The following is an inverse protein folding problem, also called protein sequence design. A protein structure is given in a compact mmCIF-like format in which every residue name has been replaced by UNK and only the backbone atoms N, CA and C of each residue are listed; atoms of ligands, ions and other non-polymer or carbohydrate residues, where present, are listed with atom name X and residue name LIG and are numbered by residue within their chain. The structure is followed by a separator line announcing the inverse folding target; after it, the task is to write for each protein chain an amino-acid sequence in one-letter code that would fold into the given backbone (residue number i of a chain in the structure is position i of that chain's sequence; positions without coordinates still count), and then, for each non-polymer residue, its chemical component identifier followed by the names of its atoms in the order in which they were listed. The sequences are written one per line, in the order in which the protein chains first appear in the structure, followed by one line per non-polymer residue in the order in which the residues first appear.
data_IF_769055295025
#
_entry.id   IF_769055295025
#
_cell.length_a   1.000
_cell.length_b   1.000
_cell.length_c   1.000
_cell.angle_alpha   90.00
_cell.angle_beta   90.00
_cell.angle_gamma   90.00
#
_symmetry.space_group_name_H-M   'P 1'
#
loop_
_entity.id
_entity.type
_entity.pdbx_description
1 polymer ?
#
# COMPACT_ATOMS: atom_id res chain seq x y z
N UNK A 1 8.64 -9.88 1.56
CA UNK A 1 7.86 -8.63 1.42
C UNK A 1 6.50 -7.90 1.74
N UNK A 2 6.23 -7.01 2.14
CA UNK A 2 5.09 -6.25 3.03
C UNK A 2 4.47 -5.08 1.93
N UNK A 3 3.10 -5.37 1.37
CA UNK A 3 2.57 -4.60 0.87
C UNK A 3 1.44 -3.46 1.82
N UNK A 4 1.08 -2.53 2.16
CA UNK A 4 0.32 -1.43 2.44
C UNK A 4 -0.49 -1.03 0.96
N UNK A 5 -1.82 -1.15 1.60
CA UNK A 5 -3.10 -0.54 0.83
C UNK A 5 -4.07 0.19 1.51
N UNK A 6 -3.79 1.36 0.64
CA UNK A 6 -4.71 2.45 0.68
C UNK A 6 -5.65 2.76 0.12
N UNK A 7 -7.15 2.91 0.45
CA UNK A 7 -8.23 3.15 -0.17
C UNK A 7 -8.62 4.55 -0.76
N UNK A 8 -9.25 4.94 -1.71
CA UNK A 8 -9.60 6.43 -2.12
C UNK A 8 -9.90 7.15 -0.79
N UNK A 9 -9.12 8.43 -0.77
CA UNK A 9 -9.11 9.63 0.50
C UNK A 9 -10.12 10.44 -0.19
N UNK A 10 -10.55 10.77 -1.17
CA UNK A 10 -11.19 11.60 -2.08
C UNK A 10 -10.53 13.06 -1.50
N UNK A 11 -11.00 13.80 -0.75
CA UNK A 11 -10.38 15.04 -0.40
C UNK A 11 -9.59 15.32 1.05
N UNK A 12 -9.38 14.32 1.44
CA UNK A 12 -8.66 14.52 2.95
C UNK A 12 -7.63 13.76 2.58
N UNK A 13 -6.26 14.68 2.36
CA UNK A 13 -4.97 14.86 2.43
C UNK A 13 -4.21 14.37 3.87
N UNK A 14 -4.59 15.18 5.04
CA UNK A 14 -4.44 14.86 5.76
C UNK A 14 -4.94 13.15 6.56
N UNK A 15 -5.93 12.90 6.02
CA UNK A 15 -6.06 11.32 6.37
C UNK A 15 -5.48 10.33 5.57
N UNK A 16 -4.99 10.60 4.35
CA UNK A 16 -3.78 9.89 3.32
C UNK A 16 -2.08 10.03 4.12
N UNK A 17 -2.45 11.35 4.42
CA UNK A 17 -0.93 11.19 5.19
C UNK A 17 -0.54 10.88 6.16
N UNK A 18 -1.30 10.54 7.37
CA UNK A 18 -1.71 9.56 8.70
C UNK A 18 -1.68 8.45 8.11
N UNK A 19 -2.11 7.45 7.24
CA UNK A 19 -1.79 6.15 6.65
C UNK A 19 -1.07 5.72 5.67
N UNK A 20 -0.35 6.77 5.02
CA UNK A 20 1.10 6.61 5.06
C UNK A 20 1.95 6.78 6.20
N UNK A 21 2.19 7.35 6.87
CA UNK A 21 3.10 7.45 7.65
C UNK A 21 2.58 6.29 8.42
N UNK A 22 1.59 5.79 9.30
CA UNK A 22 1.48 4.45 9.78
C UNK A 22 2.07 3.24 8.98
N UNK A 23 1.87 3.11 7.97
CA UNK A 23 2.35 2.12 7.30
C UNK A 23 3.52 2.18 7.02
N UNK A 24 4.42 3.39 6.32
CA UNK A 24 6.12 3.57 6.45
C UNK A 24 6.49 3.15 7.13
N UNK A 25 6.50 3.68 8.37
CA UNK A 25 7.16 4.18 9.55
C UNK A 25 6.71 3.20 10.31
N UNK A 26 5.58 2.30 11.02
CA UNK A 26 5.12 1.75 12.00
C UNK A 26 4.95 0.56 11.74
N UNK A 27 4.60 0.60 10.25
CA UNK A 27 4.06 -1.45 10.28
C UNK A 27 5.24 -1.57 8.91
N UNK A 28 6.22 -0.62 8.66
CA UNK A 28 7.54 -0.75 7.60
C UNK A 28 6.99 -1.64 6.57
N UNK A 29 6.17 -0.96 5.81
CA UNK A 29 5.96 -2.03 4.39
C UNK A 29 6.79 -1.73 3.44
N UNK A 30 7.16 -2.40 2.75
CA UNK A 30 7.99 -2.08 1.24
C UNK A 30 7.42 -1.58 0.44
N UNK A 31 6.28 -1.65 0.20
CA UNK A 31 5.70 -0.43 -0.74
C UNK A 31 4.43 0.15 0.05
N UNK A 32 3.58 1.08 -0.34
CA UNK A 32 2.48 1.64 -0.27
C UNK A 32 1.87 1.63 -1.94
N UNK A 33 0.31 1.19 -2.16
CA UNK A 33 -0.58 1.29 -2.84
C UNK A 33 -1.70 1.78 -2.83
N UNK A 34 -2.23 2.76 -3.22
CA UNK A 34 -3.00 3.53 -3.52
C UNK A 34 -4.16 3.06 -4.41
N UNK A 35 -4.95 2.89 -4.03
CA UNK A 35 -5.74 2.41 -4.85
C UNK A 35 -6.86 3.09 -5.52
N UNK A 36 -6.68 4.61 -5.60
CA UNK A 36 -7.75 5.65 -5.98
C UNK A 36 -6.62 6.42 -6.96
N UNK A 37 -7.81 7.49 -7.21
CA UNK A 37 -6.93 8.79 -8.15
C UNK A 37 -7.82 10.01 -7.65
N UNK A 38 -7.95 10.94 -6.68
CA UNK A 38 -8.81 12.10 -5.94
C UNK A 38 -7.46 12.83 -5.79
N UNK A 39 -8.60 13.86 -5.38
CA UNK A 39 -7.71 15.38 -4.75
C UNK A 39 -6.97 15.29 -3.52
N UNK A 40 -7.05 14.15 -2.85
CA UNK A 40 -6.27 13.75 -1.82
C UNK A 40 -4.80 12.92 -2.16
N UNK A 41 -5.06 12.12 -3.17
CA UNK A 41 -3.71 12.23 -3.62
C UNK A 41 -2.95 13.04 -4.91
N UNK A 42 -3.72 13.97 -5.33
CA UNK A 42 -2.99 15.38 -5.69
C UNK A 42 -2.51 15.89 -5.18
N UNK A 43 -3.00 16.18 -3.83
CA UNK A 43 -2.61 17.52 -2.95
C UNK A 43 -1.38 16.99 -2.04
N UNK A 44 -1.55 15.50 -2.07
CA UNK A 44 -0.30 14.62 -1.59
C UNK A 44 1.12 14.96 -1.73
N UNK A 45 0.98 14.56 -2.99
CA UNK A 45 1.97 14.89 -4.58
C UNK A 45 2.47 15.56 -4.53
N UNK A 46 1.09 17.21 -4.35
CA UNK A 46 2.18 18.28 -5.04
C UNK A 46 2.88 18.87 -2.94
N UNK A 47 2.79 18.32 -2.11
CA UNK A 47 2.70 19.07 -0.83
C UNK A 47 4.22 17.81 -0.96
N UNK A 48 4.39 16.72 -1.18
CA UNK A 48 5.91 15.96 -0.88
C UNK A 48 6.75 15.87 -1.95
N UNK A 49 6.40 16.88 -3.23
CA UNK A 49 6.91 17.26 -4.28
C UNK A 49 8.78 17.94 -3.93
N UNK A 50 9.27 17.67 -3.66
CA UNK A 50 10.09 19.07 -3.42
C UNK A 50 10.74 19.68 -4.97
N UNK A 51 10.87 20.92 -5.04
CA UNK A 51 11.59 21.81 -6.16
C UNK A 51 12.90 21.10 -5.89
N UNK A 52 13.19 20.64 -7.09
CA UNK A 52 14.47 20.44 -7.76
C UNK A 52 15.59 21.44 -7.13
N UNK A 53 15.97 21.73 -6.41
CA UNK A 53 16.96 21.76 -5.91
C UNK A 53 18.53 21.16 -7.00
N UNK A 54 19.53 22.30 -7.58
CA UNK A 54 20.60 21.46 -8.18
C UNK A 54 21.44 20.96 -7.57
N UNK A 55 21.27 21.15 -6.08
CA UNK A 55 22.15 20.16 -5.21
C UNK A 55 21.87 19.01 -5.07
N UNK A 56 22.36 17.69 -5.10
CA UNK A 56 21.97 16.24 -4.67
C UNK A 56 21.47 16.90 -2.97
N UNK A 57 20.41 16.03 -2.28
CA UNK A 57 20.05 15.84 -1.37
C UNK A 57 21.19 15.44 -0.17
N UNK A 58 22.05 14.82 -0.50
CA UNK A 58 23.23 14.06 0.47
C UNK A 58 23.99 15.13 0.87
N UNK A 59 24.33 16.56 -0.08
CA UNK A 59 24.99 17.61 0.26
C UNK A 59 24.52 18.39 0.97
N UNK A 60 23.42 18.60 0.70
CA UNK A 60 22.24 19.15 1.57
C UNK A 60 22.52 19.09 3.00
N UNK A 61 22.30 18.18 3.21
CA UNK A 61 22.31 16.94 4.82
C UNK A 61 23.53 17.50 5.18
N UNK A 62 24.28 17.27 4.80
CA UNK A 62 25.73 17.30 5.19
C UNK A 62 25.98 18.65 5.56
N UNK A 63 25.73 19.71 4.91
CA UNK A 63 26.33 21.15 5.13
C UNK A 63 25.16 21.30 6.11
N UNK A 64 23.80 21.10 5.95
CA UNK A 64 23.01 21.80 7.30
C UNK A 64 23.21 20.75 8.06
N UNK A 65 23.51 19.55 8.51
CA UNK A 65 24.05 19.15 9.73
C UNK A 65 25.39 19.50 10.67
N UNK A 66 26.10 20.60 9.53
CA UNK A 66 27.38 20.62 9.89
C UNK A 66 27.58 22.43 10.74
N UNK A 67 26.26 23.07 9.86
CA UNK A 67 26.48 24.49 10.29
C UNK A 67 25.23 25.01 10.39
N UNK A 68 23.85 24.27 10.01
CA UNK A 68 22.53 24.84 9.67
C UNK A 68 22.09 25.15 10.86
N UNK A 69 21.07 26.14 10.82
CA UNK A 69 20.04 26.61 11.69
C UNK A 69 19.41 25.46 12.16
N UNK A 70 18.32 26.03 12.61
CA UNK A 70 17.03 24.72 12.92
C UNK A 70 16.12 24.79 12.51
N UNK A 71 16.17 25.85 11.71
CA UNK A 71 15.00 26.25 10.02
C UNK A 71 15.37 25.51 8.94
N UNK A 72 17.27 25.36 8.80
CA UNK A 72 17.15 24.94 7.66
C UNK A 72 17.58 23.29 7.99
N UNK A 73 17.52 22.58 9.45
CA UNK A 73 17.97 21.57 9.79
C UNK A 73 15.72 20.93 9.29
N UNK A 74 14.93 21.53 9.88
CA UNK A 74 13.39 21.32 10.28
C UNK A 74 13.00 21.16 8.52
N UNK A 75 13.78 21.68 7.48
CA UNK A 75 13.58 21.92 5.76
C UNK A 75 14.25 21.02 5.33
N UNK A 76 15.32 20.72 5.53
CA UNK A 76 15.48 19.28 4.87
C UNK A 76 15.09 18.10 5.39
N UNK A 77 14.90 17.79 6.88
CA UNK A 77 13.90 17.05 7.21
C UNK A 77 13.06 16.47 6.46
N UNK A 78 11.91 17.74 6.38
CA UNK A 78 10.62 17.80 5.34
C UNK A 78 10.82 17.00 4.44
N UNK A 79 11.85 17.57 3.09
CA UNK A 79 11.97 17.28 2.35
C UNK A 79 12.53 15.57 2.14
N UNK A 80 13.23 15.07 3.12
CA UNK A 80 13.95 13.88 3.67
C UNK A 80 12.82 12.69 3.61
N UNK A 81 11.44 13.17 4.26
CA UNK A 81 10.42 12.93 4.73
C UNK A 81 9.37 12.67 3.32
N UNK A 82 9.03 13.64 2.46
CA UNK A 82 8.47 13.81 1.32
C UNK A 82 9.37 12.97 0.71
N UNK A 83 10.20 12.06 0.21
CA UNK A 83 11.21 11.70 -0.41
C UNK A 83 10.95 10.32 -0.52
N UNK A 84 10.65 10.05 0.74
CA UNK A 84 10.54 8.37 1.66
C UNK A 84 9.46 8.39 1.51
N UNK A 85 8.31 8.99 1.13
CA UNK A 85 6.92 8.33 1.23
C UNK A 85 6.57 8.66 -0.01
N UNK A 86 7.35 9.83 -0.94
CA UNK A 86 7.43 9.46 -2.50
C UNK A 86 7.91 8.17 -2.94
N UNK A 87 9.08 7.70 -2.74
CA UNK A 87 9.35 6.61 -2.63
C UNK A 87 9.36 4.78 -2.75
N UNK A 88 7.87 5.14 -1.72
CA UNK A 88 7.03 4.21 -1.13
C UNK A 88 5.94 3.64 -2.08
N UNK A 89 5.73 5.24 -2.38
CA UNK A 89 4.15 5.07 -2.75
C UNK A 89 4.13 4.76 -4.09
N UNK A 90 3.38 4.09 -4.64
CA UNK A 90 2.38 3.72 -5.90
C UNK A 90 1.27 3.80 -6.04
N UNK A 91 0.90 3.82 -7.36
CA UNK A 91 -0.34 4.26 -7.46
C UNK A 91 -0.70 3.06 -8.18
N UNK A 92 -2.48 2.55 -7.81
CA UNK A 92 -2.77 1.56 -9.09
C UNK A 92 -3.01 1.71 -10.39
N UNK A 93 -2.78 1.31 -11.24
CA UNK A 93 -3.01 1.67 -12.46
C UNK A 93 -4.42 2.17 -13.26
N UNK A 94 -4.83 2.73 -13.96
CA UNK A 94 -5.62 3.15 -14.34
C UNK A 94 -6.15 1.74 -15.09
N UNK A 95 -7.35 1.74 -15.39
CA UNK A 95 -8.43 0.99 -16.09
C UNK A 95 -8.16 1.21 -17.84
N UNK A 96 -7.87 0.26 -18.53
CA UNK A 96 -7.73 -1.29 -18.36
C UNK A 96 -6.63 -1.72 -17.63
N UNK A 97 -5.53 -0.98 -17.17
CA UNK A 97 -4.12 -1.74 -16.61
C UNK A 97 -4.51 -1.77 -15.43
N UNK A 98 -3.62 -3.06 -14.92
CA UNK A 98 -3.29 -3.90 -13.93
C UNK A 98 -2.06 -4.05 -13.38
N UNK A 99 -2.06 -3.81 -11.85
CA UNK A 99 -0.74 -4.45 -11.29
C UNK A 99 -0.68 -5.55 -11.01
N UNK A 100 0.43 -6.48 -11.15
CA UNK A 100 0.30 -7.84 -10.83
C UNK A 100 1.90 -7.94 -9.73
N UNK A 101 2.13 -8.40 -8.27
CA UNK A 101 2.66 -8.36 -7.50
C UNK A 101 2.50 -10.16 -7.23
N UNK A 102 4.13 -10.52 -6.87
CA UNK A 102 4.47 -11.77 -6.65
C UNK A 102 4.39 -11.63 -4.85
N UNK A 103 4.01 -12.11 -4.13
CA UNK A 103 4.50 -13.05 -2.64
C UNK A 103 4.31 -13.88 -2.24
N UNK A 104 5.44 -14.19 -1.70
CA UNK A 104 5.77 -15.44 -2.11
C UNK A 104 5.43 -16.02 -3.49
N UNK A 105 4.97 -17.44 -3.61
CA UNK A 105 4.49 -18.51 -4.63
C UNK A 105 3.02 -17.42 -4.97
N UNK A 106 2.47 -16.50 -4.58
CA UNK A 106 0.73 -16.01 -4.94
C UNK A 106 1.21 -14.82 -5.66
N UNK A 107 -0.13 -14.59 -6.59
CA UNK A 107 0.02 -13.72 -7.19
C UNK A 107 -0.95 -12.76 -6.82
N UNK A 108 -0.46 -11.54 -6.30
CA UNK A 108 -1.53 -10.62 -5.83
C UNK A 108 -1.98 -9.34 -7.68
N UNK A 109 -3.55 -9.51 -7.95
CA UNK A 109 -3.89 -8.54 -8.53
C UNK A 109 -4.22 -7.36 -7.74
N UNK A 110 -4.04 -6.33 -8.80
CA UNK A 110 -4.68 -4.87 -7.86
C UNK A 110 -4.97 -3.83 -9.08
N UNK A 111 -6.32 -3.59 -8.98
CA UNK A 111 -6.62 -2.72 -9.77
C UNK A 111 -7.45 -1.56 -8.83
N UNK A 112 -7.80 -0.34 -9.60
CA UNK A 112 -8.89 0.12 -9.07
C UNK A 112 -10.20 -0.21 -8.55
N UNK A 113 -10.77 -0.43 -9.88
CA UNK A 113 -12.21 -0.70 -10.15
C UNK A 113 -12.33 -2.53 -10.24
N UNK A 114 -13.48 -2.70 -9.65
CA UNK A 114 -13.69 -3.98 -8.96
C UNK A 114 -14.74 -4.44 -11.04
N UNK A 115 -14.96 -3.95 -11.88
CA UNK A 115 -15.89 -4.15 -12.82
C UNK A 115 -14.39 -4.64 -13.59
N UNK A 116 -13.22 -3.92 -13.48
CA UNK A 116 -12.59 -4.10 -14.82
C UNK A 116 -11.88 -5.68 -14.72
N UNK A 117 -12.25 -6.22 -13.84
CA UNK A 117 -11.30 -7.79 -13.56
C UNK A 117 -12.29 -8.56 -13.99
N UNK A 118 -11.48 -9.16 -15.05
CA UNK A 118 -11.77 -10.53 -15.90
C UNK A 118 -11.97 -11.97 -15.73
N UNK A 119 -12.36 -13.17 -16.41
CA UNK A 119 -12.48 -14.12 -15.76
C UNK A 119 -11.34 -14.93 -15.55
N UNK A 120 -10.20 -14.27 -16.84
CA UNK A 120 -8.86 -15.15 -16.56
C UNK A 120 -8.14 -14.31 -15.65
N UNK A 121 -8.58 -13.04 -14.80
CA UNK A 121 -7.80 -12.33 -14.06
C UNK A 121 -8.10 -13.43 -12.72
N UNK A 122 -8.98 -13.36 -12.34
CA UNK A 122 -9.55 -14.32 -11.08
C UNK A 122 -8.97 -15.83 -11.23
N UNK A 123 -8.61 -16.56 -12.71
CA UNK A 123 -8.18 -17.71 -12.66
C UNK A 123 -6.53 -17.86 -12.39
N UNK A 124 -5.79 -16.22 -13.12
CA UNK A 124 -4.15 -16.39 -12.45
C UNK A 124 -3.86 -15.47 -11.43
N UNK A 125 -4.65 -15.13 -10.39
CA UNK A 125 -4.28 -14.13 -9.18
C UNK A 125 -4.76 -15.09 -8.41
N UNK A 126 -4.19 -15.43 -6.80
CA UNK A 126 -4.42 -15.71 -5.56
C UNK A 126 -5.46 -14.81 -4.93
N UNK A 127 -5.22 -13.34 -5.03
CA UNK A 127 -5.72 -12.15 -4.25
C UNK A 127 -5.95 -11.22 -5.17
N UNK A 128 -6.97 -10.93 -5.50
CA UNK A 128 -7.53 -9.57 -5.90
C UNK A 128 -7.77 -8.44 -5.01
N UNK A 129 -7.15 -7.35 -5.13
CA UNK A 129 -7.56 -6.17 -4.23
C UNK A 129 -7.75 -5.08 -4.94
N UNK A 130 -9.00 -4.17 -4.87
CA UNK A 130 -9.52 -3.28 -5.62
C UNK A 130 -9.79 -2.04 -4.89
N UNK A 131 -9.68 -0.61 -5.30
CA UNK A 131 -10.16 0.70 -4.38
C UNK A 131 -11.57 0.90 -4.63
N UNK A 132 -12.41 0.42 -5.45
CA UNK A 132 -13.91 1.00 -5.43
C UNK A 132 -15.03 0.57 -4.84
N UNK A 133 -14.46 -0.24 -3.71
CA UNK A 133 -15.14 -0.87 -2.68
C UNK A 133 -15.95 0.13 -1.63
N UNK A 134 -17.00 0.19 -1.15
CA UNK A 134 -17.52 0.66 -0.63
C UNK A 134 -17.31 1.08 0.93
N UNK A 135 -16.94 -0.23 1.22
CA UNK A 135 -16.57 -0.47 2.58
C UNK A 135 -15.43 -1.43 2.57
N UNK A 136 -14.76 -1.96 3.86
CA UNK A 136 -13.75 -3.14 4.17
C UNK A 136 -14.43 -4.17 3.77
N UNK A 137 -14.15 -4.77 2.72
CA UNK A 137 -14.32 -6.39 1.89
C UNK A 137 -13.44 -7.34 2.04
N UNK A 138 -13.74 -8.48 2.36
CA UNK A 138 -13.05 -9.39 2.29
C UNK A 138 -14.13 -10.48 1.32
N UNK A 139 -13.72 -11.11 0.71
CA UNK A 139 -14.56 -12.50 0.03
C UNK A 139 -13.71 -13.57 -0.35
N UNK A 140 -13.67 -14.97 0.06
CA UNK A 140 -12.86 -16.01 -0.43
C UNK A 140 -13.89 -16.85 -1.44
N UNK A 141 -13.72 -17.05 -2.76
CA UNK A 141 -14.43 -18.26 -3.75
C UNK A 141 -13.14 -19.13 -4.18
N UNK A 142 -13.51 -20.70 -3.36
CA UNK A 142 -12.23 -21.62 -3.19
C UNK A 142 -11.17 -20.48 -3.30
N UNK A 143 -9.89 -21.32 -4.04
CA UNK A 143 -8.92 -20.77 -3.69
C UNK A 143 -8.30 -19.16 -3.86
N UNK A 144 -9.32 -18.36 -4.19
CA UNK A 144 -9.51 -16.97 -4.48
C UNK A 144 -10.00 -16.25 -3.66
N UNK A 145 -8.99 -14.81 -3.51
CA UNK A 145 -9.90 -14.18 -2.64
C UNK A 145 -9.81 -12.77 -3.44
N UNK A 146 -11.14 -12.43 -2.52
CA UNK A 146 -11.11 -10.64 -3.16
C UNK A 146 -11.17 -9.39 -1.68
N UNK A 147 -10.12 -8.91 -1.90
CA UNK A 147 -10.31 -7.51 -1.16
C UNK A 147 -10.20 -6.04 -1.48
N UNK A 148 -10.70 -5.35 -0.58
CA UNK A 148 -10.69 -3.95 -0.28
C UNK A 148 -10.50 -3.24 0.77
N UNK A 149 -9.36 -2.70 1.54
CA UNK A 149 -10.20 -1.78 2.11
C UNK A 149 -11.24 -0.57 2.95
N UNK A 150 -11.92 -0.57 1.63
CA UNK A 150 -13.22 0.41 1.08
C UNK A 150 -12.42 2.21 1.52
N UNK A 151 -12.80 2.95 1.40
CA UNK A 151 -12.36 4.19 0.97
C UNK A 151 -11.90 4.65 2.47
N UNK A 152 -10.54 5.56 2.43
CA UNK A 152 -9.73 5.89 3.35
C UNK A 152 -10.54 6.48 4.95
N UNK A 153 -12.21 7.14 4.45
CA UNK A 153 -13.29 7.45 5.48
C UNK A 153 -13.53 6.66 6.42
N UNK A 154 -13.65 5.01 5.83
CA UNK A 154 -14.21 3.80 6.74
C UNK A 154 -12.61 3.16 7.89
N UNK A 155 -11.61 4.21 7.82
CA UNK A 155 -10.92 3.69 8.64
C UNK A 155 -9.79 2.93 8.99
N UNK A 156 -9.95 2.44 7.90
CA UNK A 156 -9.44 0.75 7.24
C UNK A 156 -8.70 1.01 6.09
N UNK A 157 -7.10 -0.09 6.33
CA UNK A 157 -5.83 0.26 5.70
C UNK A 157 -5.56 -1.32 5.12
N UNK A 158 -5.33 -2.04 3.99
CA UNK A 158 -4.46 -3.45 3.80
C UNK A 158 -3.23 -3.74 3.99
N UNK A 159 -2.97 -4.71 4.60
CA UNK A 159 -1.34 -4.84 4.62
C UNK A 159 -1.40 -6.31 4.08
N UNK A 160 -0.65 -6.79 3.24
CA UNK A 160 -0.47 -8.26 2.46
C UNK A 160 1.19 -8.25 2.53
N UNK A 161 1.44 -9.77 3.76
CA UNK A 161 2.65 -9.83 4.29
C UNK A 161 3.30 -11.48 4.00
N UNK A 162 4.45 -11.48 3.54
CA UNK A 162 4.53 -13.12 3.17
C UNK A 162 5.75 -13.22 4.50
N UNK A 163 6.06 -12.38 4.85
CA UNK A 163 7.26 -12.32 6.05
C UNK A 163 6.61 -12.64 7.84
N UNK A 164 4.94 -13.77 7.35
CA UNK A 164 4.50 -14.22 8.65
C UNK A 164 5.28 -15.30 9.22
N UNK A 165 5.64 -15.28 10.37
CA UNK A 165 6.24 -15.96 11.54
C UNK A 165 5.78 -17.57 11.21
N UNK A 166 4.63 -17.91 10.99
CA UNK A 166 3.90 -19.04 10.87
C UNK A 166 4.02 -19.11 9.26
N UNK A 167 4.98 -18.83 8.59
CA UNK A 167 5.00 -18.63 7.24
C UNK A 167 3.45 -18.53 6.14
N UNK A 168 4.11 -18.58 5.05
CA UNK A 168 3.18 -17.72 4.01
C UNK A 168 2.67 -16.54 3.97
N UNK A 169 1.23 -16.19 2.65
CA UNK A 169 1.49 -14.93 2.59
C UNK A 169 -0.03 -14.77 3.91
N UNK A 170 -0.44 -13.80 4.27
CA UNK A 170 -0.82 -13.06 5.35
C UNK A 170 -1.86 -11.62 4.68
N UNK A 171 -2.87 -11.52 4.65
CA UNK A 171 -3.87 -10.61 4.59
C UNK A 171 -4.31 -10.11 5.60
N UNK A 172 -3.89 -8.57 6.10
CA UNK A 172 -4.49 -8.57 7.52
C UNK A 172 -5.41 -6.75 6.98
N UNK A 173 -6.33 -6.38 7.89
CA UNK A 173 -6.76 -5.26 7.80
C UNK A 173 -6.44 -4.21 9.26
N UNK A 174 -6.46 -2.75 8.71
CA UNK A 174 -5.61 -2.36 10.32
C UNK A 174 -5.98 -1.10 10.20
N UNK A 175 -6.52 -0.69 11.83
CA UNK A 175 -7.33 0.00 11.66
C UNK A 175 -6.33 1.71 11.89
N UNK A 176 -6.64 2.74 11.42
CA UNK A 176 -5.96 3.96 11.35
C UNK A 176 -4.90 4.51 12.44
N UNK A 177 -5.34 3.51 13.64
CA UNK A 177 -3.88 3.52 14.40
C UNK A 177 -3.44 2.53 14.59
N UNK A 178 -2.97 1.52 13.89
CA UNK A 178 -2.32 0.41 13.65
C UNK A 178 -2.77 -0.81 13.91
N UNK A 179 -4.21 -0.92 14.99
CA UNK A 179 -4.46 -2.03 15.44
C UNK A 179 -5.15 -2.89 14.05
N UNK A 180 -4.71 -4.30 14.46
CA UNK A 180 -4.88 -5.39 13.45
C UNK A 180 -6.39 -5.84 13.80
N UNK A 181 -7.33 -5.10 12.86
CA UNK A 181 -9.27 -5.79 13.17
C UNK A 181 -9.43 -6.69 12.69
N UNK A 182 -8.47 -7.72 12.03
CA UNK A 182 -8.52 -8.81 10.97
C UNK A 182 -7.68 -9.26 9.94
N UNK A 183 -7.44 -10.95 10.24
CA UNK A 183 -6.43 -11.09 9.26
C UNK A 183 -6.60 -12.55 8.79
N UNK A 184 -6.05 -12.95 8.02
CA UNK A 184 -6.57 -14.31 6.89
C UNK A 184 -5.43 -14.68 6.14
N UNK A 185 -5.00 -15.84 6.61
CA UNK A 185 -3.91 -16.78 5.54
C UNK A 185 -4.66 -16.43 4.29
N UNK A 186 -3.59 -16.35 3.01
CA UNK A 186 -4.40 -16.85 1.49
C UNK A 186 -3.47 -18.01 1.38
N UNK A 187 -4.52 -18.65 1.05
CA UNK A 187 -3.97 -19.82 0.57
C UNK A 187 -3.51 -20.20 -0.67
N UNK A 188 -2.78 -20.83 -1.20
CA UNK A 188 -1.80 -20.93 -2.66
C UNK A 188 -2.44 -22.08 -3.41
N UNK A 189 -1.80 -21.74 -4.51
CA UNK A 189 -1.84 -23.28 -5.65
C UNK A 189 -1.53 -24.56 -4.56
N UNK A 190 -2.18 -25.24 -3.96
CA UNK A 190 -1.85 -25.95 -2.99
C UNK A 190 -1.26 -27.49 -4.17
N UNK A 191 -0.23 -27.95 -3.78
CA UNK A 191 0.16 -29.08 -4.45
C UNK A 191 -1.01 -29.93 -3.04
N UNK A 192 -1.85 -31.14 -3.81
CA UNK A 192 -2.80 -32.00 -3.38
C UNK A 192 -1.60 -32.59 -2.59
N UNK A 193 -1.65 -32.54 -0.88
CA UNK A 193 -0.69 -33.95 -0.68
C UNK A 193 -1.75 -34.69 -0.02
N UNK A 194 -1.62 -35.88 -1.09
CA UNK A 194 -2.12 -37.31 -1.12
C UNK A 194 -1.45 -38.11 0.15
N UNK A 195 -2.42 -38.14 1.04
CA UNK A 195 -1.97 -38.81 2.39
C UNK A 195 -2.43 -40.73 1.36
N UNK A 196 -1.27 -40.82 0.92
CA UNK A 196 -2.03 -43.02 0.45
C UNK A 196 -2.55 -43.44 1.63
N UNK A 197 -3.53 -44.21 1.27
CA UNK A 197 -3.80 -45.49 2.77
C UNK A 197 -2.90 -46.18 3.57
#
# INVERSE_FOLDING_TARGET
MRLGFIGPAKSDVAALERAAKLLICDVEVDSVIYLGEDEALRAFMARHQSDTSDAPLERQVADVAARGTAGEIEEVLRKLRGARYLGKLRIAPPAPRRAMEMLDDRIALIVRHKSTIGEEDVINSNIVVYGDGAELMFKRFGPRCFFSPGPLETGHLGVLDDQCETGGVVLKAMTSNGEVCWSEPIQGRGAKVMVAP
#
